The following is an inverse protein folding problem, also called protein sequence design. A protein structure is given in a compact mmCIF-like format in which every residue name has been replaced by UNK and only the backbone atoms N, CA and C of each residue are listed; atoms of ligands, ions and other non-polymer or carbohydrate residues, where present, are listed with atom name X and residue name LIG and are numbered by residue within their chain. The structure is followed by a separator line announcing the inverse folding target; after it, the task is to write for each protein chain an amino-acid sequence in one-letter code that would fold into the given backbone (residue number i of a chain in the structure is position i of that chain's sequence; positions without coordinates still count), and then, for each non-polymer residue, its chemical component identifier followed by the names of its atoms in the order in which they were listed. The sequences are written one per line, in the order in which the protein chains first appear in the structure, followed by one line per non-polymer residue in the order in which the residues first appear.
data_IF_687238801141
#
_entry.id   IF_687238801141
#
_cell.length_a   1.000
_cell.length_b   1.000
_cell.length_c   1.000
_cell.angle_alpha   90.00
_cell.angle_beta   90.00
_cell.angle_gamma   90.00
#
_symmetry.space_group_name_H-M   'P 1'
#
loop_
_entity.id
_entity.type
_entity.pdbx_description
1 polymer ?
#
# COMPACT_ATOMS: atom_id res chain seq x y z
N UNK A 1 -9.90 -15.69 -71.29
CA UNK A 1 -10.89 -16.45 -70.56
C UNK A 1 -10.45 -18.06 -69.69
N UNK A 2 -11.42 -17.78 -68.69
CA UNK A 2 -11.26 -18.34 -67.67
C UNK A 2 -10.68 -18.35 -66.06
N UNK A 3 -11.70 -17.58 -65.69
CA UNK A 3 -11.98 -17.24 -64.14
C UNK A 3 -12.32 -19.21 -63.19
N UNK A 4 -11.26 -19.17 -62.19
CA UNK A 4 -12.05 -19.88 -61.27
C UNK A 4 -11.25 -19.70 -59.90
N UNK A 5 -12.61 -19.26 -58.60
CA UNK A 5 -12.98 -18.94 -57.46
C UNK A 5 -12.90 -20.24 -56.76
N UNK A 6 -12.12 -20.43 -55.78
CA UNK A 6 -12.47 -21.92 -54.97
C UNK A 6 -12.84 -21.42 -53.57
N UNK A 7 -14.01 -21.93 -53.33
CA UNK A 7 -14.82 -21.45 -52.14
C UNK A 7 -14.73 -22.92 -51.50
N UNK A 8 -14.14 -22.77 -49.97
CA UNK A 8 -13.73 -23.76 -49.24
C UNK A 8 -15.34 -23.52 -47.78
N UNK A 9 -16.22 -24.49 -48.00
CA UNK A 9 -17.64 -24.23 -47.25
C UNK A 9 -17.29 -25.70 -46.27
N UNK A 10 -17.20 -25.54 -44.97
CA UNK A 10 -17.27 -26.63 -43.58
C UNK A 10 -18.51 -26.82 -43.13
N UNK A 11 -19.07 -27.74 -43.18
CA UNK A 11 -20.38 -28.14 -42.71
C UNK A 11 -20.28 -28.21 -40.92
N UNK A 12 -21.52 -27.54 -40.82
CA UNK A 12 -21.48 -28.12 -39.39
C UNK A 12 -22.96 -29.00 -39.23
N UNK A 13 -22.26 -29.83 -38.19
CA UNK A 13 -23.48 -31.22 -37.55
C UNK A 13 -23.19 -30.84 -36.04
N UNK A 14 -24.73 -30.62 -35.63
CA UNK A 14 -24.88 -30.68 -33.71
C UNK A 14 -25.95 -31.59 -34.02
N UNK A 15 -25.49 -32.41 -32.90
CA UNK A 15 -26.50 -33.38 -32.02
C UNK A 15 -26.53 -33.01 -30.80
N UNK A 16 -28.09 -32.44 -30.37
CA UNK A 16 -28.99 -32.52 -29.27
C UNK A 16 -28.72 -33.40 -28.56
N UNK A 17 -29.02 -32.76 -26.96
CA UNK A 17 -29.08 -33.07 -26.06
C UNK A 17 -30.70 -33.64 -25.72
N UNK A 18 -31.09 -34.88 -24.41
CA UNK A 18 -31.75 -34.12 -23.60
C UNK A 18 -32.11 -33.61 -22.22
N UNK A 19 -32.07 -32.79 -21.73
CA UNK A 19 -33.44 -32.45 -21.10
C UNK A 19 -33.55 -33.02 -19.62
N UNK A 20 -33.66 -33.23 -18.47
CA UNK A 20 -34.74 -31.94 -17.83
C UNK A 20 -34.50 -31.89 -15.85
N UNK A 21 -34.08 -30.90 -15.30
CA UNK A 21 -35.29 -30.45 -14.81
C UNK A 21 -34.62 -28.84 -13.93
N UNK A 22 -34.84 -27.58 -14.08
CA UNK A 22 -35.37 -26.91 -13.57
C UNK A 22 -35.25 -26.56 -12.07
N UNK A 23 -34.79 -25.16 -11.91
CA UNK A 23 -35.62 -23.95 -12.35
C UNK A 23 -35.10 -22.65 -11.44
N UNK A 24 -34.47 -21.67 -11.65
CA UNK A 24 -34.26 -20.15 -11.77
C UNK A 24 -32.37 -19.82 -11.16
N UNK A 25 -32.12 -19.15 -12.64
CA UNK A 25 -31.35 -18.19 -12.51
C UNK A 25 -31.71 -17.56 -13.98
N UNK A 26 -31.88 -16.17 -13.04
CA UNK A 26 -32.58 -15.05 -14.11
C UNK A 26 -31.63 -14.29 -14.98
N UNK A 27 -31.58 -14.57 -16.44
CA UNK A 27 -30.97 -13.77 -16.98
C UNK A 27 -30.91 -12.30 -17.16
N UNK A 28 -29.77 -11.73 -16.46
CA UNK A 28 -29.14 -10.25 -16.96
C UNK A 28 -27.83 -10.21 -17.53
N UNK A 29 -27.45 -10.76 -18.09
CA UNK A 29 -27.52 -9.50 -19.64
C UNK A 29 -26.26 -8.12 -19.24
N UNK A 30 -25.14 -8.44 -20.06
CA UNK A 30 -24.23 -7.33 -20.23
C UNK A 30 -23.44 -6.75 -19.37
N UNK A 31 -21.88 -6.58 -19.96
CA UNK A 31 -21.22 -5.92 -20.38
C UNK A 31 -19.62 -6.88 -19.75
N UNK A 32 -18.90 -6.69 -20.60
CA UNK A 32 -17.26 -6.98 -20.66
C UNK A 32 -16.57 -5.57 -19.53
N UNK A 33 -16.08 -5.77 -18.76
CA UNK A 33 -15.28 -5.41 -17.64
C UNK A 33 -14.06 -5.86 -16.82
N UNK A 34 -13.52 -6.91 -18.31
CA UNK A 34 -12.02 -7.17 -18.11
C UNK A 34 -10.99 -5.71 -16.98
N UNK A 35 -10.57 -5.43 -15.55
CA UNK A 35 -10.17 -4.73 -15.42
C UNK A 35 -10.93 -4.02 -14.56
N UNK A 36 -11.10 -3.76 -13.33
CA UNK A 36 -9.75 -3.23 -12.39
C UNK A 36 -9.39 -4.84 -11.48
N UNK A 37 -7.95 -5.07 -10.99
CA UNK A 37 -7.84 -6.06 -9.82
C UNK A 37 -8.28 -4.75 -8.88
N UNK A 38 -9.74 -5.15 -7.73
CA UNK A 38 -10.16 -4.45 -7.11
C UNK A 38 -9.07 -3.65 -5.81
N UNK A 39 -8.89 -2.20 -6.13
CA UNK A 39 -7.89 -1.54 -4.67
C UNK A 39 -8.15 -2.30 -4.00
N UNK A 40 -6.71 -2.14 -3.48
CA UNK A 40 -7.04 -2.78 -1.89
C UNK A 40 -7.61 -1.85 -1.12
N UNK A 41 -8.63 -2.52 -0.90
CA UNK A 41 -9.83 -1.57 0.10
C UNK A 41 -10.01 -2.60 1.29
N UNK A 42 -8.90 -2.58 2.41
CA UNK A 42 -8.95 -2.68 4.02
C UNK A 42 -8.03 -2.15 4.84
N UNK A 43 -7.61 -0.40 4.43
CA UNK A 43 -7.28 0.12 5.08
C UNK A 43 -7.73 0.94 5.80
N UNK A 44 -8.32 0.30 7.04
CA UNK A 44 -8.48 1.02 8.36
C UNK A 44 -8.52 -0.24 9.33
N UNK A 45 -7.07 -0.12 10.35
CA UNK A 45 -7.25 0.27 11.18
C UNK A 45 -6.58 1.34 12.30
N UNK A 46 -7.00 2.48 11.52
CA UNK A 46 -5.91 3.79 12.41
C UNK A 46 -7.42 3.88 13.37
N UNK A 47 -6.49 4.07 15.04
CA UNK A 47 -7.38 4.94 16.29
C UNK A 47 -8.26 5.93 15.85
N UNK A 48 -9.66 6.02 16.19
CA UNK A 48 -10.22 7.60 16.30
C UNK A 48 -9.52 8.23 17.45
N UNK A 49 -8.43 7.82 18.56
CA UNK A 49 -8.18 8.27 19.36
C UNK A 49 -6.90 9.11 18.88
N UNK A 50 -6.99 10.76 19.61
CA UNK A 50 -5.74 11.46 18.38
C UNK A 50 -4.79 10.84 18.97
N UNK A 51 -4.87 10.84 20.59
CA UNK A 51 -3.67 10.71 20.92
C UNK A 51 -2.45 9.26 20.97
N UNK A 52 -3.50 7.98 20.14
CA UNK A 52 -3.27 7.25 19.97
C UNK A 52 -2.66 7.01 18.51
N UNK A 53 -3.37 8.14 17.83
CA UNK A 53 -2.75 8.33 16.34
C UNK A 53 -1.66 9.15 16.07
N UNK A 54 -1.36 9.64 17.18
CA UNK A 54 -0.17 10.94 17.18
C UNK A 54 0.73 9.47 17.70
N UNK A 55 0.49 8.65 18.85
CA UNK A 55 1.75 7.57 18.83
C UNK A 55 2.00 6.77 17.43
N UNK A 56 1.09 6.50 16.98
CA UNK A 56 1.45 5.40 15.63
C UNK A 56 2.27 6.17 14.90
N UNK A 57 2.15 7.62 14.26
CA UNK A 57 3.22 8.31 13.39
C UNK A 57 4.33 7.95 14.35
N UNK A 58 5.00 8.03 15.72
CA UNK A 58 5.67 8.43 16.42
C UNK A 58 6.66 6.69 16.32
N UNK A 59 5.70 5.79 16.23
CA UNK A 59 6.13 4.27 16.00
C UNK A 59 6.39 4.26 14.75
N UNK A 60 6.05 4.63 14.06
CA UNK A 60 6.35 4.74 12.00
C UNK A 60 7.34 5.11 12.28
N UNK A 61 7.84 6.81 12.62
CA UNK A 61 8.97 6.91 12.21
C UNK A 61 10.21 6.54 12.99
N UNK A 62 10.04 5.93 14.42
CA UNK A 62 10.85 5.55 15.18
C UNK A 62 10.93 3.89 14.20
N UNK A 63 10.04 3.09 13.57
CA UNK A 63 10.46 2.01 12.84
C UNK A 63 11.04 1.92 11.61
N UNK A 64 11.22 2.99 10.47
CA UNK A 64 11.73 3.90 9.48
C UNK A 64 12.78 3.96 10.05
N UNK A 65 13.14 4.90 11.00
CA UNK A 65 14.73 5.47 11.38
C UNK A 65 15.26 4.29 12.22
N UNK A 66 15.12 2.87 11.85
CA UNK A 66 15.37 1.48 12.15
C UNK A 66 15.68 0.85 11.17
N UNK A 67 14.92 0.89 9.80
CA UNK A 67 14.68 0.81 8.78
C UNK A 67 15.78 0.97 7.95
N UNK A 68 16.42 2.46 7.88
CA UNK A 68 17.04 3.18 7.88
C UNK A 68 18.43 3.09 8.04
N UNK A 69 18.78 2.70 9.48
CA UNK A 69 20.11 2.31 9.96
C UNK A 69 20.69 1.12 9.93
N UNK A 70 19.54 -0.06 9.54
CA UNK A 70 20.16 -1.20 9.18
C UNK A 70 19.72 -1.70 7.89
N UNK A 71 19.82 -0.33 6.57
CA UNK A 71 19.09 -0.47 5.46
C UNK A 71 19.86 -1.83 4.77
N UNK A 72 21.02 -2.30 5.06
CA UNK A 72 21.59 -3.56 4.71
C UNK A 72 21.71 -4.70 5.13
N UNK A 73 20.48 -4.75 6.47
CA UNK A 73 20.14 -6.05 6.55
C UNK A 73 18.93 -6.80 6.06
N UNK A 74 18.30 -5.39 5.63
CA UNK A 74 16.82 -5.78 4.47
C UNK A 74 17.04 -5.77 3.32
N UNK A 75 18.03 -5.49 2.67
CA UNK A 75 18.39 -4.32 1.35
C UNK A 75 19.90 -5.46 1.01
N UNK A 76 19.48 -6.19 1.31
CA UNK A 76 20.85 -7.43 0.58
C UNK A 76 20.77 -8.32 -0.60
N UNK A 77 22.19 -8.01 -1.46
CA UNK A 77 22.09 -8.77 -2.52
C UNK A 77 23.24 -10.29 -2.25
N UNK A 78 22.72 -11.63 -2.43
CA UNK A 78 23.99 -12.60 -1.99
C UNK A 78 24.98 -12.63 -2.85
N UNK A 79 25.89 -13.59 -3.00
CA UNK A 79 27.25 -14.00 -3.98
C UNK A 79 26.67 -14.55 -5.42
N UNK A 80 25.53 -15.06 -5.29
CA UNK A 80 24.89 -15.21 -6.66
C UNK A 80 23.76 -14.16 -7.35
N UNK A 81 23.98 -12.97 -6.77
CA UNK A 81 23.37 -11.60 -7.65
C UNK A 81 21.95 -12.06 -7.02
N UNK A 82 21.48 -13.07 -6.28
CA UNK A 82 19.65 -12.74 -5.79
C UNK A 82 19.46 -12.01 -4.48
N UNK A 83 18.23 -11.15 -4.25
CA UNK A 83 17.96 -10.61 -3.34
C UNK A 83 17.80 -11.93 -2.07
N UNK A 84 18.06 -10.91 -1.04
CA UNK A 84 17.72 -11.97 0.53
C UNK A 84 16.84 -12.03 0.73
N UNK A 85 16.23 -12.40 1.84
CA UNK A 85 14.85 -12.73 2.06
C UNK A 85 14.27 -11.12 2.48
N UNK A 86 13.26 -10.85 1.73
CA UNK A 86 13.04 -9.25 1.90
C UNK A 86 11.08 -9.39 3.03
N UNK A 87 11.58 -10.32 3.14
CA UNK A 87 9.77 -10.50 4.34
C UNK A 87 10.05 -9.49 5.39
N UNK A 88 10.67 -9.74 6.23
CA UNK A 88 11.38 -8.65 7.55
C UNK A 88 11.09 -7.11 7.01
N UNK A 89 11.40 -6.72 5.61
CA UNK A 89 11.35 -4.94 5.36
C UNK A 89 10.28 -5.24 5.16
N UNK A 90 9.34 -5.86 4.76
CA UNK A 90 7.75 -5.86 3.88
C UNK A 90 7.29 -5.66 5.10
N UNK A 91 7.52 -6.54 6.44
CA UNK A 91 6.83 -6.33 7.66
C UNK A 91 7.08 -4.83 8.32
N UNK A 92 7.97 -4.31 8.14
CA UNK A 92 7.88 -3.36 8.71
C UNK A 92 6.99 -2.02 7.98
N UNK A 93 7.45 -2.09 6.18
CA UNK A 93 6.39 -1.41 5.51
C UNK A 93 5.06 -1.62 5.16
N UNK A 94 4.53 -2.39 5.98
CA UNK A 94 3.11 -3.03 6.35
C UNK A 94 2.97 -3.52 4.82
N UNK A 95 3.77 -3.90 4.12
CA UNK A 95 3.59 -5.07 2.44
C UNK A 95 2.42 -6.39 3.15
N UNK A 96 2.84 -6.33 4.41
CA UNK A 96 1.95 -8.01 4.71
C UNK A 96 0.93 -7.60 5.19
N UNK A 97 0.21 -7.34 4.52
CA UNK A 97 -1.39 -7.24 5.26
C UNK A 97 -1.94 -8.05 5.45
N UNK A 98 -2.83 -9.28 6.28
CA UNK A 98 -3.90 -10.19 6.12
C UNK A 98 -5.28 -9.54 5.81
N UNK A 99 -6.02 -10.15 5.01
CA UNK A 99 -7.20 -9.60 4.40
C UNK A 99 -8.32 -9.47 5.64
N UNK A 100 -8.64 -9.82 6.43
CA UNK A 100 -9.65 -9.52 7.42
C UNK A 100 -9.54 -9.82 9.01
N UNK A 101 -10.12 -9.74 10.10
CA UNK A 101 -10.38 -10.32 11.39
C UNK A 101 -9.09 -9.95 12.35
N UNK A 102 -8.92 -10.67 13.20
CA UNK A 102 -8.02 -10.37 14.98
C UNK A 102 -6.98 -10.59 14.12
N UNK A 103 -6.42 -11.21 13.02
CA UNK A 103 -5.18 -11.47 12.33
C UNK A 103 -4.26 -10.24 11.54
N UNK A 104 -5.29 -9.22 11.03
CA UNK A 104 -4.91 -7.96 10.51
C UNK A 104 -4.72 -7.29 11.78
N UNK A 105 -5.72 -7.35 12.74
CA UNK A 105 -5.69 -6.15 13.76
C UNK A 105 -3.78 -6.52 14.63
N UNK A 106 -3.84 -7.65 14.76
CA UNK A 106 -2.11 -8.33 15.16
C UNK A 106 -1.35 -7.71 14.49
N UNK A 107 -1.49 -8.12 13.08
CA UNK A 107 0.03 -8.04 12.12
C UNK A 107 -0.01 -6.37 12.25
N UNK A 108 -1.10 -5.63 12.39
CA UNK A 108 -1.27 -4.33 12.12
C UNK A 108 -0.32 -3.32 13.34
N UNK A 109 -0.38 -4.44 14.83
CA UNK A 109 0.34 -3.54 16.04
C UNK A 109 1.99 -3.83 15.92
N UNK A 110 1.70 -5.26 14.58
CA UNK A 110 3.75 -5.33 14.52
C UNK A 110 3.98 -4.59 13.10
N UNK A 111 3.12 -4.05 12.96
CA UNK A 111 3.29 -3.21 11.54
C UNK A 111 3.05 -1.67 11.18
N UNK A 112 3.86 -0.94 12.04
CA UNK A 112 3.67 0.46 12.47
C UNK A 112 3.24 1.38 11.23
N UNK A 113 3.81 0.80 9.79
CA UNK A 113 3.33 2.14 8.68
C UNK A 113 2.15 1.34 8.20
N UNK A 114 1.40 0.06 8.40
CA UNK A 114 0.40 -0.19 8.01
C UNK A 114 -1.34 0.67 8.40
N UNK A 115 -0.76 1.00 9.71
CA UNK A 115 -1.77 2.03 10.34
C UNK A 115 -2.03 3.44 10.09
N UNK A 116 -0.62 4.19 9.70
CA UNK A 116 -0.49 5.47 9.66
C UNK A 116 -1.03 6.51 8.64
N UNK A 117 -2.29 5.69 7.84
CA UNK A 117 -3.03 6.69 6.71
C UNK A 117 -4.29 6.38 7.78
N UNK A 118 -4.73 6.04 8.70
CA UNK A 118 -5.36 5.94 9.54
C UNK A 118 -5.08 6.95 11.11
N UNK A 119 -3.86 6.72 11.15
CA UNK A 119 -3.33 7.86 12.24
C UNK A 119 -3.85 9.62 12.08
N UNK A 120 -3.04 9.61 10.13
CA UNK A 120 -3.29 11.08 9.49
C UNK A 120 -4.78 11.07 9.41
N UNK A 121 -6.13 10.22 8.96
CA UNK A 121 -7.05 10.85 9.02
C UNK A 121 -7.63 10.91 10.33
N UNK A 122 -7.29 10.18 11.15
CA UNK A 122 -7.33 10.83 12.49
C UNK A 122 -6.73 12.02 13.09
N UNK A 123 -5.99 12.69 12.61
CA UNK A 123 -5.27 13.96 13.03
C UNK A 123 -6.12 14.95 12.36
N UNK A 124 -6.32 14.65 10.85
CA UNK A 124 -7.12 15.66 10.06
C UNK A 124 -8.25 15.58 10.75
N UNK A 125 -9.31 14.96 11.16
CA UNK A 125 -10.58 14.90 11.60
C UNK A 125 -10.66 15.66 12.61
N UNK A 126 -9.37 15.25 13.23
CA UNK A 126 -9.69 16.20 15.05
C UNK A 126 -9.51 17.53 14.93
N UNK A 127 -8.66 18.33 13.67
CA UNK A 127 -8.46 19.28 13.77
C UNK A 127 -9.32 19.99 12.88
N UNK A 128 -9.74 19.28 12.03
CA UNK A 128 -10.99 19.71 11.38
C UNK A 128 -12.24 19.95 12.23
N UNK A 129 -12.46 19.62 13.02
CA UNK A 129 -13.89 19.51 14.26
C UNK A 129 -13.39 20.47 15.92
N UNK A 130 -11.82 20.78 15.24
CA UNK A 130 -11.37 21.40 16.74
C UNK A 130 -11.58 23.36 17.00
N UNK A 131 -11.96 23.31 18.24
CA UNK A 131 -12.38 25.04 18.20
C UNK A 131 -11.33 25.42 17.95
N UNK A 132 -11.17 26.93 17.64
CA UNK A 132 -9.82 28.01 17.59
C UNK A 132 -9.39 27.98 18.38
N UNK A 133 -9.34 27.94 19.40
CA UNK A 133 -8.22 27.82 20.80
C UNK A 133 -7.90 26.76 21.14
N UNK A 134 -8.18 25.34 20.81
CA UNK A 134 -7.94 24.28 20.71
C UNK A 134 -6.64 23.76 20.03
N UNK A 135 -5.07 22.91 20.12
CA UNK A 135 -4.18 23.00 19.51
C UNK A 135 -4.40 21.83 17.70
N UNK A 136 -5.81 21.15 17.92
CA UNK A 136 -6.27 21.09 16.64
C UNK A 136 -6.47 22.01 15.90
N UNK A 137 -7.47 23.59 16.24
CA UNK A 137 -7.35 24.61 15.34
C UNK A 137 -6.27 25.30 14.90
N UNK A 138 -5.13 25.57 15.73
CA UNK A 138 -3.81 25.70 15.49
C UNK A 138 -3.07 25.37 14.63
N UNK A 139 -3.84 24.08 14.20
CA UNK A 139 -2.42 23.11 13.27
C UNK A 139 -3.24 23.82 11.90
N UNK A 140 -2.11 23.94 10.94
CA UNK A 140 -1.68 23.94 9.77
C UNK A 140 -2.22 22.34 8.95
N UNK A 141 -3.58 22.09 8.90
CA UNK A 141 -4.20 21.16 8.24
C UNK A 141 -4.06 20.50 6.68
N UNK A 142 -3.63 21.87 5.94
CA UNK A 142 -3.20 21.82 3.96
C UNK A 142 -1.57 21.45 4.17
N UNK A 143 -1.21 21.52 5.02
CA UNK A 143 0.41 21.21 4.70
C UNK A 143 0.00 19.62 5.52
N UNK A 144 -0.36 19.59 7.15
CA UNK A 144 -0.44 17.97 7.16
C UNK A 144 -0.70 17.03 6.40
N UNK A 145 -1.58 17.28 5.53
CA UNK A 145 -2.52 16.34 4.92
C UNK A 145 -1.66 16.17 3.32
N UNK A 146 -1.14 17.48 2.72
CA UNK A 146 -0.01 17.28 1.75
C UNK A 146 0.91 16.00 1.72
N UNK A 147 1.54 16.57 3.19
CA UNK A 147 2.81 15.73 3.91
C UNK A 147 2.40 14.09 3.87
N UNK A 148 1.80 14.15 4.72
CA UNK A 148 0.64 13.07 5.03
C UNK A 148 0.61 11.95 3.33
N UNK A 149 0.15 12.56 2.64
CA UNK A 149 -0.35 12.12 1.41
C UNK A 149 1.07 11.92 0.92
N UNK A 150 2.34 12.58 1.10
CA UNK A 150 3.60 12.26 0.03
C UNK A 150 4.26 11.37 0.76
N UNK A 151 4.01 11.29 2.38
CA UNK A 151 4.69 10.22 2.62
C UNK A 151 3.65 8.70 2.64
N UNK A 152 2.18 8.39 2.76
CA UNK A 152 1.42 7.44 1.99
C UNK A 152 2.05 6.86 0.55
N UNK A 153 1.95 7.86 -0.17
CA UNK A 153 2.67 7.31 -1.17
C UNK A 153 4.08 6.83 -1.59
N UNK A 154 5.16 7.68 -1.08
CA UNK A 154 6.85 7.03 -0.56
C UNK A 154 6.64 5.76 -0.26
N UNK A 155 6.00 5.38 1.04
CA UNK A 155 5.89 3.73 1.46
C UNK A 155 5.52 3.11 0.68
N UNK A 156 4.94 3.13 0.05
CA UNK A 156 3.63 2.57 -1.30
C UNK A 156 4.54 2.34 -2.23
N UNK A 157 5.75 3.22 -2.83
CA UNK A 157 6.78 3.20 -3.87
C UNK A 157 7.72 2.21 -2.93
N UNK A 158 8.12 2.29 -1.76
CA UNK A 158 8.96 1.82 -1.45
C UNK A 158 8.22 -0.48 -1.50
N UNK A 159 7.46 -0.21 -1.04
CA UNK A 159 7.11 -1.71 -1.41
C UNK A 159 6.64 -2.25 -2.14
N UNK A 160 6.33 -1.52 -3.41
CA UNK A 160 6.64 -2.06 -4.63
C UNK A 160 7.75 -2.17 -4.90
N UNK A 161 8.82 -1.15 -4.84
CA UNK A 161 10.42 -1.51 -5.13
C UNK A 161 10.57 -3.18 -4.37
N UNK A 162 10.50 -2.99 -3.24
CA UNK A 162 10.78 -4.59 -2.91
C UNK A 162 9.92 -5.32 -3.49
N UNK A 163 8.92 -5.51 -3.60
CA UNK A 163 7.75 -6.74 -4.16
C UNK A 163 8.76 -6.73 -5.60
N UNK A 164 8.72 -5.63 -6.24
CA UNK A 164 9.55 -5.80 -7.73
C UNK A 164 10.91 -6.35 -7.62
N UNK A 165 11.53 -6.72 -7.17
CA UNK A 165 12.44 -7.38 -6.36
C UNK A 165 12.58 -8.76 -6.10
N UNK A 166 11.41 -9.34 -6.34
CA UNK A 166 10.82 -11.02 -6.27
C UNK A 166 10.97 -10.88 -7.90
N UNK A 167 10.73 -10.16 -8.46
CA UNK A 167 10.38 -10.55 -9.90
C UNK A 167 11.75 -10.10 -11.07
N UNK A 168 12.66 -9.32 -10.13
CA UNK A 168 13.62 -8.78 -11.28
C UNK A 168 14.56 -10.25 -11.64
N UNK A 169 14.94 -10.24 -12.68
CA UNK A 169 15.71 -11.20 -13.33
C UNK A 169 17.17 -11.38 -12.62
N UNK A 170 18.04 -12.29 -12.31
CA UNK A 170 19.39 -12.53 -11.23
C UNK A 170 20.40 -11.35 -12.17
N UNK A 171 20.57 -10.47 -11.86
CA UNK A 171 21.23 -9.63 -11.70
C UNK A 171 21.27 -8.34 -10.79
N UNK A 172 22.59 -8.37 -10.51
CA UNK A 172 23.11 -7.19 -9.13
C UNK A 172 22.60 -5.46 -9.40
N UNK A 173 22.72 -5.37 -10.22
CA UNK A 173 22.78 -4.02 -11.09
C UNK A 173 21.27 -3.65 -10.73
N UNK A 174 20.42 -3.90 -11.10
CA UNK A 174 18.70 -4.30 -11.53
C UNK A 174 18.45 -4.09 -9.86
N UNK A 175 18.88 -4.86 -9.06
CA UNK A 175 18.59 -5.14 -7.44
C UNK A 175 18.85 -3.72 -7.27
N UNK A 176 20.09 -3.29 -7.29
CA UNK A 176 20.92 -2.38 -6.36
C UNK A 176 20.43 -1.00 -6.97
N UNK A 177 19.57 -0.66 -8.41
CA UNK A 177 18.94 0.29 -8.49
C UNK A 177 17.41 0.18 -7.43
N UNK A 178 16.54 -0.85 -7.48
CA UNK A 178 15.92 -0.93 -7.07
C UNK A 178 15.80 -0.53 -5.56
N UNK A 179 16.97 -0.74 -4.84
CA UNK A 179 16.95 -0.41 -3.30
C UNK A 179 17.62 0.86 -3.24
N UNK A 180 18.49 1.44 -4.45
CA UNK A 180 18.51 2.75 -3.86
C UNK A 180 17.63 3.49 -4.39
N UNK A 181 16.28 3.24 -5.11
CA UNK A 181 15.10 3.87 -5.06
C UNK A 181 14.40 4.22 -4.19
N UNK A 182 14.34 2.27 -3.40
CA UNK A 182 13.62 1.93 -2.35
C UNK A 182 14.52 3.10 -1.07
N UNK A 183 15.86 3.10 -0.92
CA UNK A 183 16.59 3.71 -0.06
C UNK A 183 15.84 5.36 -0.22
N UNK A 184 16.14 5.69 -0.96
CA UNK A 184 15.62 7.24 -1.44
C UNK A 184 14.17 7.62 -0.65
N UNK A 185 13.87 6.97 -0.89
CA UNK A 185 12.00 6.93 -0.73
C UNK A 185 11.79 6.67 0.75
N UNK A 186 12.84 5.68 1.58
CA UNK A 186 12.53 5.69 2.94
C UNK A 186 13.38 7.38 3.91
N UNK A 187 14.08 7.53 3.00
CA UNK A 187 15.14 8.40 4.01
C UNK A 187 14.37 9.91 3.53
N UNK A 188 13.22 10.34 2.29
CA UNK A 188 12.13 10.85 2.31
C UNK A 188 11.21 11.20 3.44
N UNK A 189 10.43 10.11 3.25
CA UNK A 189 9.70 9.38 4.04
C UNK A 189 9.93 9.91 5.82
N UNK A 190 11.28 9.73 6.14
CA UNK A 190 11.18 9.73 7.62
C UNK A 190 11.90 11.37 7.79
N UNK A 191 11.86 12.35 6.98
CA UNK A 191 12.21 14.00 6.55
C UNK A 191 10.79 14.47 6.49
N UNK A 192 9.54 13.59 5.96
CA UNK A 192 8.37 14.45 6.15
C UNK A 192 7.28 14.13 7.33
N UNK A 193 7.93 12.41 7.78
CA UNK A 193 7.26 12.41 9.16
C UNK A 193 8.10 13.06 10.21
N UNK A 194 9.15 13.86 10.56
CA UNK A 194 9.76 14.23 11.39
C UNK A 194 9.32 16.10 11.23
N UNK A 195 9.14 16.50 10.12
CA UNK A 195 8.16 17.65 9.61
C UNK A 195 6.84 17.66 10.28
N UNK A 196 6.43 16.67 9.78
CA UNK A 196 4.99 16.63 10.26
C UNK A 196 5.05 16.50 12.42
N UNK A 197 5.66 15.73 12.57
CA UNK A 197 5.70 15.71 14.07
C UNK A 197 6.23 17.00 14.73
N UNK A 198 7.05 17.78 13.88
CA UNK A 198 7.58 19.44 14.38
C UNK A 198 6.31 20.21 14.23
N UNK A 199 5.32 19.90 13.42
CA UNK A 199 4.22 20.52 13.16
C UNK A 199 3.51 20.66 14.19
N UNK A 200 3.34 19.25 15.02
CA UNK A 200 2.35 19.13 15.76
C UNK A 200 2.95 19.27 17.27
N UNK A 201 4.20 19.23 17.41
CA UNK A 201 4.87 20.16 18.39
C UNK A 201 4.40 21.18 18.59
N UNK A 202 4.77 22.39 17.02
CA UNK A 202 4.41 23.42 17.26
C UNK A 202 3.03 23.82 17.61
N UNK A 203 1.96 23.28 17.71
CA UNK A 203 0.61 23.20 17.91
C UNK A 203 0.86 22.61 19.49
N UNK A 204 1.18 22.31 20.15
CA UNK A 204 1.56 21.67 21.21
C UNK A 204 0.43 20.39 21.40
N UNK A 205 0.24 19.67 20.41
CA UNK A 205 -0.46 17.85 20.51
C UNK A 205 0.20 17.20 21.25
N UNK A 206 -0.65 16.86 22.34
CA UNK A 206 -0.32 15.96 23.52
C UNK A 206 0.58 14.57 23.38
N UNK A 207 1.81 14.55 24.00
CA UNK A 207 2.53 13.26 24.01
C UNK A 207 3.80 13.79 23.06
N UNK A 208 3.64 14.70 22.64
CA UNK A 208 5.66 15.17 21.81
C UNK A 208 6.21 16.27 22.58
#
# INVERSE_FOLDING_TARGET
MCTYMLTLTLVVTSLSTPQATSRRAVLLGGSACAGVPAAALARTPGSDDVGEAIQQIRDADAALRRLQREWSTYACIDKEGRACNIDAARKILGGVAPQRGDAAIAVAKETPLYRIDGAFAAVRKFALSADGDSWGGALDVTEFVERGEEVVFALKKVDDSFYGVVFASKGTTQLERLYAEAKQSVDRTVADLDFMLQMLREVQAPGL
#
